data_IF_113659992089
#
_entry.id   IF_113659992089
#
_cell.length_a   1.000
_cell.length_b   1.000
_cell.length_c   1.000
_cell.angle_alpha   90.00
_cell.angle_beta   90.00
_cell.angle_gamma   90.00
#
_symmetry.space_group_name_H-M   'P 1'
#
loop_
_entity.id
_entity.type
_entity.pdbx_description
1 polymer ?
#
# COMPACT_ATOMS: atom_id res chain seq x y z
N UNK A 1 -4.18 -3.90 1.61
CA UNK A 1 -5.20 -4.81 2.18
C UNK A 1 -6.63 -4.00 2.42
N UNK A 2 -6.34 -2.57 2.84
CA UNK A 2 -7.50 -1.86 3.04
C UNK A 2 -8.96 -1.85 2.03
N UNK A 3 -8.52 -1.51 0.48
CA UNK A 3 -9.31 -2.00 -0.64
C UNK A 3 -10.25 -2.84 -0.81
N UNK A 4 -9.49 -3.99 -0.16
CA UNK A 4 -10.23 -5.52 -0.08
C UNK A 4 -10.66 -6.22 1.39
N UNK A 5 -9.80 -5.93 2.35
CA UNK A 5 -10.32 -6.39 3.39
C UNK A 5 -11.09 -5.47 4.44
N UNK A 6 -10.93 -4.04 4.20
CA UNK A 6 -12.23 -3.81 4.43
C UNK A 6 -13.03 -2.97 3.64
N UNK A 7 -13.17 -2.96 2.47
CA UNK A 7 -14.08 -2.83 1.72
C UNK A 7 -14.03 -1.48 1.17
N UNK A 8 -12.78 -0.69 1.36
CA UNK A 8 -12.50 0.75 1.33
C UNK A 8 -11.98 0.63 -0.53
N UNK A 9 -12.82 0.40 -1.17
CA UNK A 9 -13.31 0.19 -2.67
C UNK A 9 -13.60 0.96 -3.37
N UNK A 10 -13.99 2.25 -2.74
CA UNK A 10 -14.30 3.63 -3.77
C UNK A 10 -13.58 4.23 -4.48
N UNK A 11 -12.36 4.38 -4.34
CA UNK A 11 -10.76 4.06 -5.92
C UNK A 11 -9.96 4.12 -4.62
N UNK A 12 -9.21 3.41 -5.51
CA UNK A 12 -7.90 2.91 -4.73
C UNK A 12 -6.54 3.96 -4.63
N UNK A 13 -5.44 3.99 -3.73
CA UNK A 13 -4.78 4.66 -4.22
C UNK A 13 -3.90 5.55 -5.34
N UNK A 14 -3.46 4.46 -5.82
CA UNK A 14 -2.91 4.58 -7.69
C UNK A 14 -3.57 5.29 -8.77
N UNK A 15 -5.35 5.53 -8.22
CA UNK A 15 -5.59 6.86 -8.93
C UNK A 15 -6.05 8.09 -8.38
N UNK A 16 -5.68 8.30 -7.56
CA UNK A 16 -4.94 9.80 -7.09
C UNK A 16 -3.72 10.03 -7.23
N UNK A 17 -3.48 10.70 -8.50
CA UNK A 17 -2.03 11.12 -8.66
C UNK A 17 -1.08 11.68 -7.58
N UNK A 18 -1.24 12.72 -6.64
CA UNK A 18 -0.70 13.64 -6.01
C UNK A 18 -0.62 12.94 -4.73
N UNK A 19 -1.28 11.62 -4.20
CA UNK A 19 -1.17 10.98 -3.02
C UNK A 19 -0.68 9.61 -3.67
N UNK A 20 -0.91 9.37 -4.69
CA UNK A 20 0.50 8.17 -4.83
C UNK A 20 1.55 8.18 -5.62
N UNK A 21 1.78 9.35 -5.74
CA UNK A 21 3.21 9.94 -5.63
C UNK A 21 3.84 10.66 -4.71
N UNK A 22 3.39 11.21 -3.80
CA UNK A 22 3.39 11.54 -2.43
C UNK A 22 3.60 10.34 -1.46
N UNK A 23 3.13 9.38 -1.42
CA UNK A 23 3.24 7.67 -0.81
C UNK A 23 4.63 7.25 -1.08
N UNK A 24 4.97 7.54 -2.70
CA UNK A 24 5.91 6.87 -3.30
C UNK A 24 7.30 7.38 -2.53
N UNK A 25 6.75 8.81 -2.76
CA UNK A 25 8.48 10.22 -2.24
C UNK A 25 8.48 9.53 -0.69
N UNK A 26 7.62 9.06 -0.08
CA UNK A 26 8.05 9.01 1.33
C UNK A 26 8.50 7.49 1.54
N UNK A 27 8.02 6.33 0.55
CA UNK A 27 9.19 5.39 0.37
C UNK A 27 10.34 5.63 0.23
N UNK A 28 10.90 6.13 -1.15
CA UNK A 28 11.92 6.77 -1.55
C UNK A 28 12.98 7.46 -0.54
N UNK A 29 12.63 7.85 0.66
CA UNK A 29 13.28 8.17 1.30
C UNK A 29 14.65 7.07 2.16
N UNK A 30 15.53 7.58 2.20
CA UNK A 30 16.76 6.84 2.74
C UNK A 30 16.57 6.00 3.92
N UNK A 31 16.25 4.25 4.33
CA UNK A 31 15.70 3.98 5.15
C UNK A 31 14.07 3.43 5.15
N UNK A 32 13.26 3.81 4.34
CA UNK A 32 11.57 4.38 4.79
C UNK A 32 11.78 2.74 4.09
N UNK A 33 12.16 2.26 3.01
CA UNK A 33 11.97 0.85 2.14
C UNK A 33 12.17 -0.44 2.75
N UNK A 34 13.24 -0.26 4.10
CA UNK A 34 13.34 -0.97 4.76
C UNK A 34 12.50 -1.52 5.84
N UNK A 35 11.58 -0.50 6.43
CA UNK A 35 10.64 -0.35 7.66
C UNK A 35 9.89 -1.12 7.31
N UNK A 36 9.35 -1.12 5.19
CA UNK A 36 7.68 -1.71 5.29
C UNK A 36 7.93 -2.74 4.75
N UNK A 37 7.60 -4.12 5.19
CA UNK A 37 6.99 -5.51 4.63
C UNK A 37 5.81 -5.73 4.37
N UNK A 38 5.60 -5.78 3.34
CA UNK A 38 4.12 -6.04 2.71
C UNK A 38 3.90 -7.41 2.78
N UNK A 39 4.64 -8.50 3.03
CA UNK A 39 4.66 -9.81 3.49
C UNK A 39 4.01 -9.82 4.77
N UNK A 40 4.38 -8.94 5.39
CA UNK A 40 4.26 -9.12 6.98
C UNK A 40 2.55 -8.58 7.54
N UNK A 41 2.63 -7.10 6.82
CA UNK A 41 1.45 -6.31 6.91
C UNK A 41 -0.18 -7.09 6.25
N UNK A 42 0.40 -8.37 5.13
CA UNK A 42 -0.90 -9.02 4.66
C UNK A 42 -1.07 -10.14 5.33
N UNK A 43 -0.04 -10.71 5.97
CA UNK A 43 -0.77 -11.86 6.66
C UNK A 43 -1.20 -11.88 8.15
N UNK A 44 -0.34 -10.30 8.57
CA UNK A 44 -1.01 -10.03 9.73
C UNK A 44 -2.62 -9.75 9.50
N UNK A 45 -3.15 -8.83 8.88
CA UNK A 45 -4.47 -8.34 8.31
C UNK A 45 -5.33 -9.73 8.00
N UNK A 46 -4.95 -10.79 6.71
CA UNK A 46 -5.70 -11.02 6.51
C UNK A 46 -5.91 -12.94 7.46
N UNK A 47 -4.80 -12.52 8.34
CA UNK A 47 -4.55 -14.25 9.24
C UNK A 47 -5.13 -13.90 10.02
N UNK A 48 -5.00 -12.38 10.96
CA UNK A 48 -5.97 -12.38 12.40
C UNK A 48 -6.87 -11.90 12.41
N UNK A 49 -7.64 -11.52 11.29
CA UNK A 49 -9.06 -11.32 11.46
C UNK A 49 -10.81 -12.56 10.94
N UNK A 50 -10.21 -13.57 12.01
CA UNK A 50 -11.48 -14.26 11.00
C UNK A 50 -12.37 -14.30 11.30
N UNK A 51 -13.10 -12.88 11.51
CA UNK A 51 -14.46 -12.91 11.62
C UNK A 51 -14.51 -11.60 10.15
N UNK A 52 -13.66 -11.33 10.20
CA UNK A 52 -13.85 -10.91 8.89
C UNK A 52 -13.01 -11.78 6.90
N UNK A 53 -12.42 -12.31 7.91
CA UNK A 53 -11.69 -13.44 6.30
C UNK A 53 -11.99 -14.88 7.01
N UNK A 54 -13.02 -15.67 7.50
CA UNK A 54 -13.05 -16.90 8.00
C UNK A 54 -11.89 -17.89 7.12
N UNK A 55 -11.64 -17.78 5.84
CA UNK A 55 -10.97 -18.63 5.29
C UNK A 55 -9.42 -18.03 5.71
N UNK A 56 -9.08 -17.51 5.94
CA UNK A 56 -7.95 -16.74 6.09
C UNK A 56 -6.98 -16.72 4.70
N UNK A 57 -7.42 -16.04 3.67
CA UNK A 57 -7.25 -16.56 2.31
C UNK A 57 -6.28 -14.57 2.18
N UNK A 58 -5.25 -15.35 1.63
CA UNK A 58 -4.35 -14.07 1.86
C UNK A 58 -4.25 -13.70 -0.07
N UNK A 59 -5.14 -12.39 -0.65
CA UNK A 59 -5.09 -12.46 -2.02
C UNK A 59 -3.54 -12.25 -2.66
N UNK A 60 -3.50 -12.33 -3.67
CA UNK A 60 -1.78 -12.18 -4.09
C UNK A 60 -1.20 -10.52 -4.60
N UNK A 61 -2.43 -10.03 -4.80
CA UNK A 61 -2.04 -8.69 -5.69
C UNK A 61 -2.17 -7.63 -4.11
N UNK A 62 -2.19 -6.48 -4.63
CA UNK A 62 -2.09 -5.90 -5.83
C UNK A 62 -0.19 -5.66 -6.43
N UNK A 63 0.36 -5.92 -7.72
CA UNK A 63 1.67 -6.01 -8.10
C UNK A 63 1.94 -4.11 -8.26
N UNK A 64 2.33 -3.39 -6.95
CA UNK A 64 2.53 -1.92 -7.08
C UNK A 64 4.09 -1.58 -6.73
N UNK A 65 4.88 -1.27 -7.86
CA UNK A 65 6.04 -0.41 -7.59
C UNK A 65 6.11 0.79 -7.06
N UNK A 66 6.11 1.06 -5.69
CA UNK A 66 6.79 1.93 -5.23
C UNK A 66 7.86 3.08 -5.29
N UNK A 67 9.24 1.84 -6.12
CA UNK A 67 10.12 2.78 -6.56
C UNK A 67 10.10 3.44 -7.60
N UNK A 68 8.99 3.43 -8.14
CA UNK A 68 8.87 3.87 -9.38
C UNK A 68 9.23 5.31 -9.69
N UNK A 69 9.52 6.15 -10.60
CA UNK A 69 9.60 7.85 -10.10
C UNK A 69 8.42 8.29 -9.56
N UNK A 70 8.67 9.29 -9.13
CA UNK A 70 7.66 10.37 -8.66
C UNK A 70 7.73 11.89 -9.15
N UNK A 71 6.79 12.37 -9.57
CA UNK A 71 6.59 13.87 -10.39
C UNK A 71 6.83 14.62 -8.89
N UNK A 72 7.10 14.41 -7.73
CA UNK A 72 7.42 15.09 -6.29
C UNK A 72 8.49 16.76 -6.59
N UNK A 73 9.35 16.30 -7.67
CA UNK A 73 10.42 17.70 -7.58
C UNK A 73 9.66 18.74 -8.02
N UNK A 74 8.76 18.70 -8.64
CA UNK A 74 8.03 19.43 -9.18
C UNK A 74 7.25 20.65 -8.15
N UNK A 75 7.29 20.41 -7.07
CA UNK A 75 6.73 21.11 -6.20
C UNK A 75 7.84 22.02 -5.37
N UNK A 76 7.53 22.80 -4.96
CA UNK A 76 8.59 23.90 -4.18
C UNK A 76 9.02 23.61 -2.85
N UNK A 77 9.84 23.40 -2.37
CA UNK A 77 10.21 23.23 -1.16
C UNK A 77 9.83 24.76 -0.10
#
# INVERSE_FOLDING_TARGET
>A
VYVVHFKCNKKVLREYPNLFNYTKDIFQISGMKETVNMGHIKRHYYGSHPSINPFGIIPVGPNVDYSAPHDRDRFPC
#
